data_IF_401200815536
#
_entry.id   IF_401200815536
#
_cell.length_a   1.000
_cell.length_b   1.000
_cell.length_c   1.000
_cell.angle_alpha   90.00
_cell.angle_beta   90.00
_cell.angle_gamma   90.00
#
_symmetry.space_group_name_H-M   'P 1'
#
loop_
_entity.id
_entity.type
_entity.pdbx_description
1 polymer ?
#
# COMPACT_ATOMS: atom_id res chain seq x y z
N UNK A 1 -15.77 3.53 25.75
CA UNK A 1 -16.14 3.48 24.15
C UNK A 1 -15.64 2.11 23.99
N UNK A 2 -14.46 1.48 23.38
CA UNK A 2 -14.01 0.44 22.69
C UNK A 2 -14.96 -0.31 23.50
N UNK A 3 -15.14 -0.53 25.00
CA UNK A 3 -15.78 -1.82 25.19
C UNK A 3 -17.13 -1.88 24.63
N UNK A 4 -18.21 -0.65 24.68
CA UNK A 4 -19.25 -0.12 23.95
C UNK A 4 -19.41 -0.87 22.63
N UNK A 5 -18.56 -0.45 21.77
CA UNK A 5 -18.33 -0.91 20.33
C UNK A 5 -18.08 -2.15 20.08
N UNK A 6 -17.32 -2.70 21.02
CA UNK A 6 -16.83 -4.35 21.00
C UNK A 6 -18.59 -4.96 21.27
N UNK A 7 -19.28 -4.56 22.07
CA UNK A 7 -20.86 -5.10 22.66
C UNK A 7 -21.60 -4.75 21.43
N UNK A 8 -21.62 -3.58 20.65
CA UNK A 8 -22.33 -3.31 19.80
C UNK A 8 -22.32 -4.11 17.92
N UNK A 9 -20.93 -4.90 18.29
CA UNK A 9 -20.85 -4.87 16.47
C UNK A 9 -20.32 -6.62 16.89
N UNK A 10 -20.44 -7.48 15.76
CA UNK A 10 -20.32 -8.67 15.56
C UNK A 10 -18.88 -8.79 15.13
N UNK A 11 -18.68 -7.80 14.44
CA UNK A 11 -16.45 -7.70 13.91
C UNK A 11 -16.47 -6.59 13.97
N UNK A 12 -15.12 -5.84 14.15
CA UNK A 12 -14.47 -4.76 13.88
C UNK A 12 -13.44 -5.12 12.86
N UNK A 13 -13.26 -4.46 12.18
CA UNK A 13 -12.58 -3.86 10.94
C UNK A 13 -11.80 -2.90 10.90
N UNK A 14 -10.55 -2.72 10.58
CA UNK A 14 -9.73 -1.15 9.99
C UNK A 14 -9.64 -0.70 8.92
N UNK A 15 -9.78 0.93 8.43
CA UNK A 15 -9.39 1.13 7.32
C UNK A 15 -7.84 1.92 7.47
N UNK A 16 -7.70 2.32 8.50
CA UNK A 16 -6.48 3.29 9.20
C UNK A 16 -5.33 2.23 9.82
N UNK A 17 -4.25 1.74 9.11
CA UNK A 17 -3.10 1.07 9.87
C UNK A 17 -2.52 1.69 10.79
N UNK A 18 -2.41 2.73 11.61
CA UNK A 18 -1.70 3.55 12.24
C UNK A 18 -2.93 3.59 13.53
N UNK A 19 -3.86 2.38 13.78
CA UNK A 19 -4.63 2.30 14.63
C UNK A 19 -3.47 1.83 15.95
N UNK A 20 -3.55 2.35 16.95
CA UNK A 20 -2.38 1.53 17.85
C UNK A 20 -2.76 -0.35 18.30
N UNK A 21 -1.64 -1.02 17.85
CA UNK A 21 -2.10 -2.13 18.15
C UNK A 21 -2.70 -2.74 19.52
N UNK A 22 -2.22 -2.01 20.41
CA UNK A 22 -2.93 -2.73 21.51
C UNK A 22 -4.79 -2.16 21.74
N UNK A 23 -5.22 -1.71 20.71
CA UNK A 23 -6.90 -1.27 20.26
C UNK A 23 -7.24 -2.43 20.20
N UNK A 24 -6.72 -2.45 18.72
CA UNK A 24 -7.04 -4.06 18.12
C UNK A 24 -6.76 -5.29 19.62
N UNK A 25 -5.99 -5.49 19.83
CA UNK A 25 -5.57 -5.97 21.10
C UNK A 25 -6.93 -6.22 22.07
N UNK A 26 -7.26 -4.82 22.64
CA UNK A 26 -8.17 -4.70 23.61
C UNK A 26 -9.51 -5.29 23.00
N UNK A 27 -9.62 -4.93 21.42
CA UNK A 27 -10.86 -5.77 21.15
C UNK A 27 -11.18 -6.56 20.61
N UNK A 28 -9.95 -7.56 20.36
CA UNK A 28 -10.19 -8.60 20.21
C UNK A 28 -10.47 -9.70 21.42
N UNK A 29 -10.86 -9.21 22.70
CA UNK A 29 -11.29 -10.04 23.39
C UNK A 29 -12.67 -10.12 23.84
N UNK A 30 -13.24 -9.43 23.11
CA UNK A 30 -14.71 -8.58 23.46
C UNK A 30 -15.69 -8.97 21.87
N UNK A 31 -14.48 -8.94 20.36
CA UNK A 31 -15.21 -9.45 19.56
C UNK A 31 -14.59 -9.54 18.73
N UNK A 32 -15.33 -10.34 17.33
CA UNK A 32 -14.26 -10.45 15.98
C UNK A 32 -13.44 -9.17 15.92
N UNK A 33 -12.35 -9.56 15.52
CA UNK A 33 -11.36 -8.43 14.62
C UNK A 33 -10.64 -8.95 13.06
N UNK A 34 -11.11 -8.35 11.94
CA UNK A 34 -10.79 -8.63 10.55
C UNK A 34 -10.42 -7.61 10.07
N UNK A 35 -8.96 -7.56 9.50
CA UNK A 35 -8.15 -8.57 9.43
C UNK A 35 -7.32 -8.93 10.96
N UNK A 36 -6.88 -10.04 11.39
CA UNK A 36 -5.78 -9.73 12.76
C UNK A 36 -4.93 -8.77 13.22
N UNK A 37 -4.83 -8.89 14.60
CA UNK A 37 -3.66 -7.43 15.25
C UNK A 37 -2.39 -8.14 15.08
N UNK A 38 -2.25 -9.25 14.56
CA UNK A 38 -0.54 -9.83 14.67
C UNK A 38 -0.49 -8.88 12.83
N UNK A 39 -1.03 -8.73 12.11
CA UNK A 39 -0.82 -8.55 11.09
C UNK A 39 -0.79 -6.64 11.17
N UNK A 40 -1.79 -5.94 11.61
CA UNK A 40 -1.81 -4.92 12.33
C UNK A 40 -0.16 -4.26 13.05
N UNK A 41 0.24 -5.27 13.93
CA UNK A 41 1.65 -4.81 14.44
C UNK A 41 2.91 -5.22 13.81
N UNK A 42 2.51 -6.34 12.36
CA UNK A 42 3.78 -6.08 12.21
C UNK A 42 3.98 -4.74 10.98
N UNK A 43 3.07 -4.88 10.24
CA UNK A 43 2.98 -3.82 8.76
C UNK A 43 3.13 -2.20 9.93
N UNK A 44 3.13 -2.45 11.01
CA UNK A 44 3.38 -0.86 11.99
C UNK A 44 4.91 -0.68 12.08
N UNK A 45 5.29 -1.98 12.22
CA UNK A 45 7.09 -1.48 12.34
C UNK A 45 8.25 -2.07 11.19
N UNK A 46 8.36 -1.03 10.02
CA UNK A 46 9.60 -2.04 9.26
C UNK A 46 10.62 -2.51 9.21
N UNK A 47 11.11 -2.43 10.74
CA UNK A 47 11.91 -3.90 10.64
C UNK A 47 11.79 -4.88 11.25
N UNK A 48 10.50 -4.85 11.81
CA UNK A 48 9.75 -5.88 12.09
C UNK A 48 9.20 -6.70 10.59
N UNK A 49 8.71 -5.99 10.02
CA UNK A 49 7.58 -6.15 8.57
C UNK A 49 9.06 -6.45 7.45
N UNK A 50 10.31 -6.10 7.65
CA UNK A 50 11.21 -6.77 6.83
C UNK A 50 11.97 -8.17 7.24
N UNK A 51 12.10 -8.24 8.35
CA UNK A 51 12.42 -9.88 9.11
C UNK A 51 11.13 -10.49 8.64
N UNK A 52 9.77 -10.12 8.66
CA UNK A 52 8.66 -11.25 8.40
C UNK A 52 8.77 -11.42 7.15
N UNK A 53 9.20 -11.03 6.10
CA UNK A 53 9.61 -11.08 4.46
C UNK A 53 10.83 -12.27 4.49
N UNK A 54 12.01 -11.55 5.42
CA UNK A 54 13.17 -12.84 5.05
C UNK A 54 12.54 -14.22 5.54
N UNK A 55 11.47 -14.29 6.83
CA UNK A 55 11.55 -15.50 7.35
C UNK A 55 10.46 -16.08 6.78
N UNK A 56 9.71 -15.69 5.90
CA UNK A 56 9.15 -16.44 4.62
C UNK A 56 9.52 -16.82 3.24
N UNK A 57 10.98 -16.30 3.29
CA UNK A 57 11.58 -16.40 1.73
C UNK A 57 10.97 -15.40 0.88
N UNK A 58 10.61 -14.15 1.28
CA UNK A 58 10.39 -12.62 0.46
C UNK A 58 11.44 -12.08 0.05
N UNK A 59 11.93 -11.95 -1.14
CA UNK A 59 13.13 -11.28 -1.32
C UNK A 59 12.62 -10.08 -1.06
N UNK A 60 13.64 -8.59 -0.30
CA UNK A 60 13.44 -7.58 0.35
C UNK A 60 15.18 -7.13 -0.37
N UNK A 61 15.04 -5.74 -0.14
CA UNK A 61 16.01 -5.23 -0.15
C UNK A 61 16.87 -5.62 1.09
N UNK A 62 18.65 -5.26 0.85
CA UNK A 62 19.51 -5.41 2.15
C UNK A 62 18.94 -4.00 3.31
N UNK A 63 18.80 -4.57 4.39
CA UNK A 63 18.42 -3.68 5.25
C UNK A 63 19.11 -4.00 7.03
N UNK A 64 19.38 -2.68 7.91
CA UNK A 64 19.76 -2.98 8.74
C UNK A 64 18.74 -1.80 9.79
N UNK A 65 18.77 -2.51 11.13
CA UNK A 65 18.85 -1.86 12.33
C UNK A 65 19.77 -0.35 12.70
N UNK A 66 19.10 0.66 12.80
CA UNK A 66 19.78 1.99 13.50
C UNK A 66 19.01 2.73 14.80
N UNK A 67 19.94 2.13 15.57
CA UNK A 67 19.65 2.79 16.72
C UNK A 67 20.42 3.68 17.58
N UNK A 68 21.48 4.12 17.28
CA UNK A 68 23.01 4.61 16.57
C UNK A 68 23.40 5.49 15.68
N UNK A 69 23.87 6.45 15.76
CA UNK A 69 25.12 6.73 14.30
C UNK A 69 26.03 5.81 14.24
N UNK A 70 26.78 5.17 15.56
CA UNK A 70 27.62 4.03 15.36
C UNK A 70 26.61 3.05 14.50
N UNK A 71 25.14 2.54 14.65
CA UNK A 71 24.72 1.45 14.16
C UNK A 71 25.12 1.95 12.33
N UNK A 72 24.16 3.14 12.39
CA UNK A 72 24.19 3.71 11.13
C UNK A 72 25.74 3.91 10.31
N UNK A 73 26.72 4.13 10.75
CA UNK A 73 28.15 4.19 9.84
C UNK A 73 28.24 2.56 9.67
N UNK A 74 28.19 1.45 10.60
CA UNK A 74 28.16 0.46 10.47
C UNK A 74 27.48 -0.20 9.69
N UNK A 75 26.01 -0.21 9.36
CA UNK A 75 25.16 -0.78 8.73
C UNK A 75 25.19 -0.45 7.11
N UNK A 76 25.92 1.33 6.79
CA UNK A 76 26.48 1.69 5.65
C UNK A 76 27.72 0.80 5.00
N UNK A 77 29.02 0.77 5.87
CA UNK A 77 29.61 -0.11 5.43
C UNK A 77 29.25 -1.75 4.29
N UNK A 78 28.36 -1.67 5.05
CA UNK A 78 27.64 -3.41 4.49
C UNK A 78 26.62 -2.99 2.89
N UNK A 79 25.49 -2.41 3.52
CA UNK A 79 24.85 -1.75 2.56
C UNK A 79 25.21 -0.86 1.20
N UNK A 80 26.32 0.15 1.72
CA UNK A 80 26.22 0.92 0.90
C UNK A 80 26.01 2.30 0.32
N UNK A 81 26.36 3.11 -0.58
CA UNK A 81 24.99 4.45 -0.89
C UNK A 81 25.10 3.93 -2.12
N UNK A 82 23.58 4.29 -2.88
CA UNK A 82 22.63 5.30 -1.87
C UNK A 82 22.08 4.31 -1.15
N UNK A 83 21.84 4.66 0.12
CA UNK A 83 20.57 3.95 1.00
C UNK A 83 19.54 4.91 1.48
N UNK A 84 18.73 4.45 1.98
CA UNK A 84 17.27 5.45 2.86
C UNK A 84 17.38 4.88 3.96
N UNK A 85 17.32 5.99 4.88
CA UNK A 85 17.24 6.01 6.26
C UNK A 85 15.97 6.58 6.38
N UNK A 86 14.79 5.43 7.49
CA UNK A 86 12.89 5.49 7.32
C UNK A 86 13.34 5.39 8.99
N UNK A 87 12.29 5.93 9.80
CA UNK A 87 11.91 6.01 11.46
C UNK A 87 11.10 4.80 11.16
N UNK A 88 11.32 3.75 12.25
CA UNK A 88 10.68 2.11 11.96
C UNK A 88 8.91 2.07 11.85
N UNK A 89 7.90 3.39 12.44
CA UNK A 89 7.33 3.38 12.74
C UNK A 89 6.97 4.27 12.21
N UNK A 90 5.18 4.88 12.05
CA UNK A 90 4.45 6.20 11.39
C UNK A 90 5.37 7.23 10.35
N UNK A 91 5.69 6.61 9.77
CA UNK A 91 5.94 6.51 8.36
C UNK A 91 5.02 6.55 7.28
N UNK A 92 4.82 7.65 6.81
CA UNK A 92 3.32 7.21 5.71
C UNK A 92 4.05 8.66 4.82
N UNK A 93 3.44 8.28 2.69
CA UNK A 93 3.28 9.00 2.20
C UNK A 93 5.04 9.95 2.44
N UNK A 94 5.99 9.02 2.44
CA UNK A 94 7.73 9.65 2.02
C UNK A 94 8.25 10.60 3.07
N UNK A 95 6.80 10.60 4.30
CA UNK A 95 7.49 11.01 5.56
C UNK A 95 7.90 10.24 6.49
N UNK A 96 9.17 10.70 7.07
CA UNK A 96 9.81 9.79 8.41
C UNK A 96 11.06 8.88 7.62
N UNK A 97 11.64 9.62 6.48
CA UNK A 97 12.86 8.98 5.59
C UNK A 97 13.55 10.49 5.19
N UNK A 98 15.03 10.02 4.93
CA UNK A 98 16.07 10.62 4.18
C UNK A 98 16.76 9.59 3.08
N UNK A 99 17.36 9.99 1.97
CA UNK A 99 18.09 9.21 1.25
C UNK A 99 19.51 10.44 1.89
N UNK A 100 20.22 8.90 1.80
CA UNK A 100 21.81 9.06 1.75
C UNK A 100 23.03 8.78 0.52
N UNK A 101 22.98 9.77 0.01
CA UNK A 101 24.13 9.75 -1.17
C UNK A 101 25.42 9.14 -0.70
N UNK A 102 26.36 9.77 0.34
CA UNK A 102 27.43 9.95 1.09
C UNK A 102 27.54 9.95 2.51
N UNK A 103 28.90 9.88 3.06
CA UNK A 103 29.22 9.39 4.39
C UNK A 103 28.74 11.16 5.06
N UNK A 104 28.97 12.18 4.46
CA UNK A 104 28.65 13.50 4.89
C UNK A 104 26.92 13.73 5.21
N UNK A 105 26.15 12.72 4.45
CA UNK A 105 24.73 12.88 5.04
C UNK A 105 24.62 12.53 6.09
N UNK A 106 25.18 11.07 6.71
CA UNK A 106 25.16 10.41 7.74
C UNK A 106 24.69 11.57 9.36
N UNK A 107 25.16 11.99 9.78
CA UNK A 107 24.88 12.75 11.29
C UNK A 107 23.95 14.02 11.02
N UNK A 108 23.56 14.30 9.32
CA UNK A 108 22.54 15.38 9.57
C UNK A 108 20.94 14.55 9.47
N UNK A 109 21.43 12.72 9.00
CA UNK A 109 20.27 12.50 8.61
C UNK A 109 19.78 11.81 9.97
N UNK A 110 20.39 11.41 11.01
CA UNK A 110 20.18 10.93 12.44
C UNK A 110 19.71 11.29 12.89
N UNK A 111 20.40 12.49 13.00
CA UNK A 111 19.73 13.76 13.85
C UNK A 111 18.13 14.58 13.09
N UNK A 112 18.03 14.21 11.87
CA UNK A 112 16.75 14.61 11.66
C UNK A 112 15.63 13.10 11.85
N UNK A 113 16.12 12.05 12.28
CA UNK A 113 15.42 11.24 12.86
C UNK A 113 15.06 10.86 14.11
N UNK A 114 15.15 12.15 14.81
CA UNK A 114 15.17 12.79 16.11
C UNK A 114 15.99 12.07 17.34
N UNK A 115 16.78 10.83 16.71
CA UNK A 115 17.14 9.37 17.33
C UNK A 115 16.18 8.96 18.10
N UNK A 116 15.45 8.29 16.67
CA UNK A 116 13.86 7.61 16.99
C UNK A 116 14.78 6.12 16.59
N UNK A 117 14.21 5.00 17.11
CA UNK A 117 14.60 3.58 16.23
C UNK A 117 14.09 4.17 14.77
N UNK A 118 15.26 3.45 14.01
CA UNK A 118 15.12 3.83 12.83
C UNK A 118 15.44 2.63 11.64
N UNK A 119 15.64 2.31 10.57
CA UNK A 119 15.61 1.04 9.69
C UNK A 119 16.54 2.06 8.38
N UNK A 120 17.62 1.28 8.08
CA UNK A 120 18.66 1.96 6.66
C UNK A 120 18.18 0.93 6.07
N UNK A 121 17.71 0.79 4.56
CA UNK A 121 17.58 0.36 3.67
C UNK A 121 18.63 0.47 2.11
N UNK A 122 19.04 -0.60 1.48
CA UNK A 122 19.47 0.22 0.01
C UNK A 122 18.70 0.40 -0.84
N UNK A 123 18.91 1.53 -1.48
CA UNK A 123 18.48 1.95 -2.29
C UNK A 123 17.97 1.03 -3.48
N UNK A 124 16.93 1.06 -3.65
CA UNK A 124 16.09 0.33 -4.95
C UNK A 124 16.08 0.67 -6.10
N UNK A 125 17.04 0.86 -7.54
CA UNK A 125 17.00 1.18 -8.65
C UNK A 125 15.46 0.69 -9.57
N UNK A 126 14.34 0.90 -8.96
CA UNK A 126 13.51 -0.31 -9.58
C UNK A 126 13.13 0.45 -10.94
N UNK A 127 12.67 -0.56 -12.11
CA UNK A 127 12.43 -0.67 -13.45
C UNK A 127 10.82 0.16 -13.33
N UNK A 128 9.98 -0.28 -12.05
CA UNK A 128 8.60 -0.11 -12.14
C UNK A 128 8.39 -0.42 -10.37
N UNK A 129 7.05 0.38 -10.35
CA UNK A 129 6.61 -0.15 -8.40
C UNK A 129 5.30 -0.79 -9.15
N UNK A 130 4.95 -1.53 -8.27
CA UNK A 130 3.95 -2.62 -8.65
C UNK A 130 3.46 -2.94 -7.03
N UNK A 131 1.96 -3.64 -7.08
CA UNK A 131 1.41 -4.32 -6.32
C UNK A 131 0.50 -5.13 -6.24
N UNK A 132 0.00 -5.85 -5.37
CA UNK A 132 -0.72 -6.91 -5.68
C UNK A 132 -2.03 -7.19 -4.32
N UNK A 133 -2.75 -6.83 -4.74
CA UNK A 133 -4.52 -7.04 -3.93
C UNK A 133 -4.96 -8.45 -4.10
N UNK A 134 -5.12 -8.62 -2.80
CA UNK A 134 -5.91 -10.28 -2.14
C UNK A 134 -7.24 -10.04 -1.25
N UNK A 135 -8.11 -10.84 -1.42
CA UNK A 135 -9.02 -10.75 -0.18
C UNK A 135 -9.02 -12.76 -0.24
N UNK A 136 -8.68 -12.85 1.42
CA UNK A 136 -9.13 -13.87 1.94
C UNK A 136 -10.22 -14.63 2.81
N UNK A 137 -11.08 -15.29 3.06
CA UNK A 137 -12.04 -15.93 3.91
C UNK A 137 -11.34 -16.62 5.01
N UNK A 138 -12.15 -16.64 5.63
CA UNK A 138 -11.48 -17.89 7.42
C UNK A 138 -11.35 -19.64 6.72
N UNK A 139 -11.89 -20.08 5.58
CA UNK A 139 -12.02 -21.10 5.41
C UNK A 139 -10.91 -20.92 4.39
N UNK A 140 -9.57 -20.25 4.08
CA UNK A 140 -8.22 -20.51 3.00
C UNK A 140 -8.91 -19.92 1.99
N UNK A 141 -10.27 -19.85 1.26
CA UNK A 141 -10.52 -18.96 -0.43
C UNK A 141 -10.08 -17.43 -0.44
N UNK A 142 -9.02 -17.71 -1.46
CA UNK A 142 -8.27 -16.35 -1.67
C UNK A 142 -8.70 -16.31 -2.87
N UNK A 143 -8.51 -15.00 -3.36
CA UNK A 143 -8.86 -14.13 -5.23
C UNK A 143 -7.51 -13.34 -4.56
N UNK A 144 -7.01 -13.28 -5.82
CA UNK A 144 -5.84 -11.72 -6.42
C UNK A 144 -6.68 -11.13 -7.54
N UNK A 145 -6.30 -9.89 -7.01
CA UNK A 145 -6.71 -8.90 -8.29
C UNK A 145 -5.49 -8.95 -9.36
N UNK A 146 -5.26 -8.60 -10.58
CA UNK A 146 -4.48 -8.22 -11.49
C UNK A 146 -3.32 -7.53 -10.57
N UNK A 147 -2.21 -7.39 -11.07
CA UNK A 147 -1.55 -6.73 -10.67
C UNK A 147 -1.64 -4.74 -10.91
N UNK A 148 -1.41 -3.99 -9.63
CA UNK A 148 -1.29 -2.55 -10.12
C UNK A 148 0.29 -2.05 -10.29
N UNK A 149 0.18 -1.52 -11.69
CA UNK A 149 1.27 -0.45 -11.44
C UNK A 149 0.72 1.02 -11.01
N UNK A 150 2.41 1.50 -10.58
CA UNK A 150 2.17 2.45 -9.38
C UNK A 150 2.98 3.21 -10.11
N UNK A 151 2.47 4.80 -10.30
CA UNK A 151 3.60 6.24 -9.76
C UNK A 151 3.61 6.81 -8.68
N UNK A 152 4.72 7.23 -8.24
CA UNK A 152 4.74 7.87 -6.57
C UNK A 152 5.24 9.57 -7.58
N UNK A 153 4.70 9.90 -6.96
CA UNK A 153 5.78 11.46 -6.98
C UNK A 153 5.59 11.80 -5.68
N UNK A 154 6.98 12.38 -5.13
CA UNK A 154 7.35 12.84 -3.45
C UNK A 154 7.06 11.58 -2.39
N UNK A 155 6.64 10.63 -3.31
CA UNK A 155 6.67 9.51 -1.71
C UNK A 155 4.86 9.44 -1.95
N UNK A 156 4.47 9.72 -2.99
CA UNK A 156 2.86 10.02 -2.81
C UNK A 156 2.41 9.11 -4.10
N UNK A 157 1.44 8.46 -3.73
CA UNK A 157 0.80 7.64 -5.10
C UNK A 157 0.34 8.60 -5.57
N UNK A 158 0.64 8.23 -6.98
CA UNK A 158 -0.46 9.70 -8.47
C UNK A 158 -1.25 8.90 -8.65
N UNK A 159 -0.39 7.68 -9.71
CA UNK A 159 -1.48 7.13 -10.62
C UNK A 159 -1.00 5.51 -10.48
N UNK A 160 -2.72 4.59 -10.27
CA UNK A 160 -2.61 3.15 -10.48
C UNK A 160 -3.15 2.64 -11.61
N UNK A 161 -2.80 1.87 -12.69
CA UNK A 161 -2.70 1.35 -13.68
C UNK A 161 -3.20 -0.15 -13.48
N UNK A 162 -4.09 -0.96 -13.62
CA UNK A 162 -4.75 -2.62 -13.65
C UNK A 162 -3.62 -2.70 -15.30
N UNK A 163 -3.02 -3.88 -14.65
CA UNK A 163 -2.00 -4.83 -15.96
C UNK A 163 -2.56 -5.80 -16.29
N UNK A 164 -3.03 -6.19 -16.69
CA UNK A 164 -4.04 -7.53 -17.36
C UNK A 164 -2.52 -8.59 -18.14
N UNK A 165 -2.57 -9.58 -17.77
CA UNK A 165 -2.13 -10.59 -18.38
C UNK A 165 -0.40 -10.32 -18.07
N UNK A 166 -0.17 -9.65 -16.88
CA UNK A 166 0.94 -9.44 -16.31
C UNK A 166 2.17 -10.27 -16.11
N UNK A 167 3.48 -10.57 -16.81
CA UNK A 167 4.08 -11.93 -16.38
C UNK A 167 4.72 -11.86 -15.07
N UNK A 168 4.74 -10.97 -13.99
CA UNK A 168 4.63 -11.06 -12.66
C UNK A 168 3.94 -11.71 -11.69
N UNK A 169 2.68 -11.99 -12.40
CA UNK A 169 1.39 -12.20 -11.01
C UNK A 169 1.28 -12.81 -10.75
N UNK A 170 2.04 -14.38 -11.46
CA UNK A 170 1.91 -15.44 -10.51
C UNK A 170 3.29 -15.24 -8.96
N UNK A 171 4.45 -14.58 -9.74
CA UNK A 171 5.32 -14.63 -8.58
C UNK A 171 4.93 -13.62 -7.56
N UNK A 172 4.12 -12.33 -7.67
CA UNK A 172 3.47 -11.62 -6.79
C UNK A 172 2.39 -12.15 -5.40
N UNK A 173 1.69 -12.95 -7.02
CA UNK A 173 0.40 -13.88 -5.83
C UNK A 173 1.52 -15.22 -4.83
N UNK A 174 2.39 -15.37 -4.94
CA UNK A 174 3.22 -16.32 -4.17
C UNK A 174 3.73 -16.05 -2.89
N UNK A 175 3.90 -14.82 -3.01
CA UNK A 175 4.49 -14.16 -1.70
C UNK A 175 3.20 -13.57 -1.27
N UNK A 176 2.39 -13.05 -1.80
CA UNK A 176 1.09 -12.77 -0.79
C UNK A 176 0.15 -13.56 -0.04
N UNK A 177 0.50 -14.72 -0.61
CA UNK A 177 -0.18 -15.98 -0.88
C UNK A 177 0.48 -16.22 0.95
N UNK A 178 2.03 -16.66 0.63
CA UNK A 178 2.67 -17.20 2.26
C UNK A 178 2.43 -15.93 3.27
N UNK A 179 2.34 -14.68 3.22
CA UNK A 179 2.12 -13.54 4.08
C UNK A 179 0.53 -13.74 4.61
N UNK A 180 -0.70 -13.96 3.92
CA UNK A 180 -1.67 -14.54 4.09
C UNK A 180 -2.36 -16.08 4.69
N UNK A 181 -1.02 -17.01 4.51
CA UNK A 181 -1.32 -18.12 4.90
C UNK A 181 -0.68 -17.90 6.60
N UNK A 182 0.72 -17.59 7.06
CA UNK A 182 1.76 -16.84 8.05
C UNK A 182 0.71 -16.75 9.06
N UNK A 183 -0.24 -15.47 8.66
CA UNK A 183 -0.64 -14.62 9.11
C UNK A 183 -2.51 -14.83 9.49
N UNK A 184 -3.03 -16.33 9.35
CA UNK A 184 -4.13 -16.90 9.04
C UNK A 184 -4.69 -15.30 8.55
N UNK A 185 -4.99 -14.89 7.91
CA UNK A 185 -4.88 -13.14 7.36
C UNK A 185 -6.87 -13.25 6.75
N UNK A 186 -7.71 -12.78 7.04
CA UNK A 186 -9.18 -12.89 6.66
C UNK A 186 -9.15 -10.97 6.42
N UNK A 187 -9.69 -11.13 5.25
CA UNK A 187 -9.89 -9.39 4.35
C UNK A 187 -8.94 -9.31 3.53
N UNK A 188 -9.17 -8.08 3.09
CA UNK A 188 -8.54 -7.53 1.95
C UNK A 188 -6.57 -7.52 2.75
N UNK A 189 -6.05 -7.74 1.81
CA UNK A 189 -3.99 -7.02 2.01
C UNK A 189 -4.19 -6.83 0.55
N UNK A 190 -2.89 -5.87 1.10
CA UNK A 190 -2.14 -5.21 -0.59
C UNK A 190 -0.60 -5.51 -0.21
N UNK A 191 0.20 -5.75 -1.02
CA UNK A 191 1.97 -6.14 -1.42
C UNK A 191 2.24 -5.34 -2.16
N UNK A 192 2.90 -4.46 -1.83
CA UNK A 192 4.04 -3.74 -2.40
C UNK A 192 5.19 -3.91 -2.92
N UNK A 193 5.71 -3.95 -3.98
CA UNK A 193 6.56 -4.84 -4.67
C UNK A 193 7.32 -3.84 -5.66
N UNK A 194 8.94 -3.56 -5.40
CA UNK A 194 9.48 -3.26 -6.58
C UNK A 194 9.86 -4.47 -7.26
N UNK A 195 10.07 -4.36 -9.18
CA UNK A 195 10.57 -4.64 -10.22
C UNK A 195 12.06 -4.28 -10.10
N UNK A 196 13.18 -5.04 -9.88
CA UNK A 196 14.22 -4.78 -10.46
C UNK A 196 15.09 -5.85 -11.14
N UNK A 197 15.37 -5.79 -12.33
CA UNK A 197 16.44 -6.55 -13.43
C UNK A 197 15.35 -7.85 -13.60
N UNK A 198 14.21 -7.40 -13.43
CA UNK A 198 13.05 -9.27 -13.37
C UNK A 198 12.99 -9.93 -12.31
N UNK A 199 13.53 -9.08 -10.91
CA UNK A 199 13.13 -9.82 -9.60
C UNK A 199 11.92 -8.85 -9.41
N UNK A 200 11.49 -9.55 -8.19
CA UNK A 200 10.62 -8.53 -7.45
C UNK A 200 10.98 -8.72 -5.90
N UNK A 201 11.26 -7.44 -5.57
CA UNK A 201 11.53 -7.34 -3.96
C UNK A 201 10.21 -6.67 -3.32
N UNK A 202 9.94 -7.30 -1.78
CA UNK A 202 8.85 -6.77 -1.48
C UNK A 202 9.74 -5.71 -0.86
N UNK A 203 8.40 -4.37 -0.73
CA UNK A 203 8.70 -3.17 -0.39
C UNK A 203 7.89 -2.97 1.28
N UNK A 204 6.41 -3.01 1.21
CA UNK A 204 5.61 -2.92 2.47
C UNK A 204 4.18 -3.85 1.99
N UNK A 205 3.98 -4.08 3.06
CA UNK A 205 2.11 -4.84 2.87
C UNK A 205 1.23 -3.92 3.79
N UNK A 206 -0.06 -3.87 3.35
CA UNK A 206 -1.13 -2.72 4.00
C UNK A 206 -2.08 -3.98 4.54
N UNK A 207 -2.18 -3.88 5.26
CA UNK A 207 -3.40 -5.43 5.98
C UNK A 207 -5.16 -4.50 6.01
N UNK A 208 -5.36 -4.20 5.12
CA UNK A 208 -5.97 -3.57 4.72
C UNK A 208 -6.95 -3.12 2.94
N UNK A 209 -7.78 -2.60 2.54
CA UNK A 209 -7.87 -2.13 1.35
C UNK A 209 -6.76 -1.07 1.40
N UNK A 210 -6.25 -1.12 -0.30
CA UNK A 210 -5.45 0.03 -0.58
C UNK A 210 -5.42 0.86 -1.69
N UNK A 211 -5.07 2.00 -1.63
CA UNK A 211 -5.09 3.24 -2.56
C UNK A 211 -4.71 2.52 -3.50
N UNK A 212 -3.89 1.74 -4.35
CA UNK A 212 -4.38 1.32 -5.60
C UNK A 212 -4.67 0.58 -5.96
N UNK A 213 -5.31 -0.30 -5.45
CA UNK A 213 -6.69 -0.69 -5.54
C UNK A 213 -7.91 -0.31 -6.07
N UNK A 214 -8.19 1.24 -5.88
CA UNK A 214 -9.35 1.64 -5.96
C UNK A 214 -9.83 1.69 -7.34
N UNK A 215 -9.17 1.28 -8.47
CA UNK A 215 -9.56 1.36 -9.63
C UNK A 215 -10.61 0.03 -9.69
N UNK A 216 -10.37 -0.95 -8.79
CA UNK A 216 -11.39 -2.29 -8.98
C UNK A 216 -12.90 -1.50 -8.60
N UNK A 217 -13.15 -0.40 -8.03
CA UNK A 217 -14.57 0.05 -8.05
C UNK A 217 -15.03 0.05 -9.45
N UNK A 218 -14.39 0.37 -10.21
CA UNK A 218 -15.30 0.50 -11.53
C UNK A 218 -14.78 -0.71 -12.86
N UNK A 219 -13.45 -0.51 -12.18
CA UNK A 219 -13.05 -1.81 -13.09
C UNK A 219 -12.57 -3.12 -12.39
N UNK A 220 -12.88 -3.76 -11.75
CA UNK A 220 -13.32 -4.86 -11.55
C UNK A 220 -15.02 -5.59 -11.72
N UNK A 221 -14.92 -6.67 -11.55
CA UNK A 221 -16.09 -7.53 -11.19
C UNK A 221 -17.15 -6.71 -10.02
N UNK A 222 -15.78 -7.15 -9.03
CA UNK A 222 -15.66 -7.02 -7.51
C UNK A 222 -14.79 -6.19 -7.25
N UNK A 223 -15.50 -5.32 -6.45
CA UNK A 223 -14.06 -4.04 -5.84
C UNK A 223 -13.47 -4.71 -4.33
N UNK A 224 -12.38 -4.63 -4.42
CA UNK A 224 -11.50 -4.38 -2.85
C UNK A 224 -12.20 -4.24 -1.72
N UNK A 225 -13.03 -3.61 -1.84
CA UNK A 225 -14.28 -3.49 -0.86
C UNK A 225 -15.35 -4.02 -0.29
N UNK A 226 -15.96 -5.01 -1.71
CA UNK A 226 -16.93 -5.60 -1.28
C UNK A 226 -16.15 -6.85 -0.84
N UNK A 227 -15.41 -7.01 -1.45
CA UNK A 227 -14.59 -9.02 -1.01
C UNK A 227 -13.67 -8.34 0.05
N UNK A 228 -13.63 -7.35 0.72
CA UNK A 228 -13.35 -7.45 2.15
C UNK A 228 -14.36 -7.35 2.97
N UNK A 229 -15.52 -6.36 2.75
CA UNK A 229 -16.53 -6.85 3.42
C UNK A 229 -16.93 -8.69 3.20
N UNK A 230 -16.83 -9.15 2.16
CA UNK A 230 -17.43 -10.68 2.19
C UNK A 230 -16.54 -11.63 2.73
N UNK A 231 -15.28 -11.36 3.01
CA UNK A 231 -13.94 -12.00 3.25
C UNK A 231 -14.69 -12.22 4.55
N UNK A 232 -14.54 -10.85 5.32
CA UNK A 232 -14.49 -10.86 7.03
C UNK A 232 -16.04 -11.07 7.18
N UNK A 233 -17.11 -11.18 6.47
CA UNK A 233 -18.37 -11.95 6.61
C UNK A 233 -18.65 -13.22 6.39
N UNK A 234 -17.46 -13.58 6.68
CA UNK A 234 -17.09 -15.12 5.96
C UNK A 234 -18.34 -15.40 4.38
N UNK A 235 -18.47 -14.57 3.63
CA UNK A 235 -19.75 -14.93 2.58
C UNK A 235 -18.43 -15.28 1.01
N UNK A 236 -19.44 -15.44 0.25
CA UNK A 236 -18.49 -16.03 -0.92
C UNK A 236 -18.08 -14.63 -1.60
N UNK A 237 -16.18 -15.01 -2.29
CA UNK A 237 -15.39 -14.03 -2.78
C UNK A 237 -16.30 -13.60 -4.02
N UNK A 238 -16.52 -12.48 -4.60
CA UNK A 238 -16.52 -12.49 -6.01
C UNK A 238 -15.41 -12.49 -6.61
N UNK A 239 -15.74 -12.60 -8.29
CA UNK A 239 -14.35 -12.17 -9.05
C UNK A 239 -14.37 -10.98 -8.64
N UNK A 240 -12.42 -11.24 -9.10
CA UNK A 240 -11.58 -10.15 -9.07
C UNK A 240 -11.51 -9.50 -10.65
N UNK A 241 -12.15 -10.42 -12.03
CA UNK A 241 -11.57 -10.16 -13.16
C UNK A 241 -11.71 -8.13 -13.48
N UNK A 242 -10.63 -8.06 -14.55
CA UNK A 242 -10.46 -6.88 -14.91
C UNK A 242 -11.77 -6.90 -15.72
N UNK A 243 -11.96 -5.66 -15.56
CA UNK A 243 -13.37 -5.05 -16.94
C UNK A 243 -12.88 -4.32 -17.57
N UNK A 244 -12.09 -4.81 -18.97
CA UNK A 244 -11.18 -3.66 -19.97
C UNK A 244 -9.64 -2.92 -19.50
N UNK A 245 -9.86 -2.31 -19.59
CA UNK A 245 -8.83 -1.15 -19.30
C UNK A 245 -8.87 -0.29 -18.36
N UNK A 246 -8.13 -0.06 -17.26
CA UNK A 246 -8.57 0.60 -15.87
C UNK A 246 -7.43 1.66 -15.27
N UNK A 247 -7.91 2.17 -14.51
CA UNK A 247 -7.03 3.10 -13.78
C UNK A 247 -7.18 4.25 -12.67
N UNK A 248 -6.60 4.88 -11.78
CA UNK A 248 -6.93 5.35 -10.82
C UNK A 248 -6.00 6.87 -10.99
N UNK A 249 -6.23 7.94 -10.61
CA UNK A 249 -5.59 9.14 -10.28
C UNK A 249 -5.86 9.78 -8.90
N UNK A 250 -4.93 9.86 -8.36
CA UNK A 250 -5.32 10.49 -6.90
C UNK A 250 -5.10 12.07 -6.73
N UNK A 251 -6.64 12.93 -5.97
CA UNK A 251 -6.23 14.57 -6.12
C UNK A 251 -5.64 14.55 -4.60
N UNK A 252 -4.48 15.65 -4.91
CA UNK A 252 -3.17 15.74 -3.85
C UNK A 252 -3.36 17.21 -3.64
N UNK A 253 -3.38 17.62 -1.97
CA UNK A 253 -3.60 19.21 -1.81
C UNK A 253 -5.02 19.86 -1.94
N UNK A 254 -5.41 19.45 -3.58
CA UNK A 254 -6.56 20.11 -3.95
C UNK A 254 -7.21 19.52 -4.54
N UNK A 255 -8.48 19.87 -4.97
CA UNK A 255 -9.62 19.19 -5.92
C UNK A 255 -9.77 19.79 -7.21
N UNK A 256 -9.76 19.26 -8.54
CA UNK A 256 -10.23 19.46 -9.91
C UNK A 256 -11.23 20.12 -10.04
N UNK A 257 -11.37 21.19 -10.39
CA UNK A 257 -13.11 21.31 -10.95
C UNK A 257 -13.84 19.78 -11.88
N UNK A 258 -14.89 19.69 -10.90
CA UNK A 258 -15.85 18.27 -10.79
C UNK A 258 -16.19 18.28 -12.57
N UNK A 259 -16.79 19.39 -12.96
CA UNK A 259 -16.94 19.84 -14.32
C UNK A 259 -16.08 19.07 -14.99
N UNK A 260 -14.61 19.64 -14.94
CA UNK A 260 -13.41 18.98 -15.69
C UNK A 260 -13.17 17.47 -15.75
N UNK A 261 -13.24 17.12 -14.85
CA UNK A 261 -12.83 16.15 -14.47
C UNK A 261 -13.85 14.77 -15.30
N UNK A 262 -14.98 15.06 -15.05
CA UNK A 262 -15.97 14.52 -15.39
C UNK A 262 -16.66 14.81 -17.37
N UNK A 263 -15.69 15.65 -17.67
CA UNK A 263 -15.95 15.83 -19.02
C UNK A 263 -14.31 14.95 -19.94
N UNK A 264 -14.01 13.87 -19.11
CA UNK A 264 -13.24 13.22 -19.17
C UNK A 264 -13.77 11.96 -19.59
N UNK A 265 -14.18 11.01 -20.64
CA UNK A 265 -15.13 10.24 -21.09
C UNK A 265 -14.64 9.00 -19.90
N UNK A 266 -15.46 8.15 -19.52
CA UNK A 266 -15.41 6.94 -18.98
C UNK A 266 -14.80 7.07 -17.35
N UNK A 267 -15.06 8.40 -17.01
CA UNK A 267 -14.21 9.05 -15.62
C UNK A 267 -15.22 8.80 -14.48
N UNK A 268 -14.93 8.31 -13.20
CA UNK A 268 -15.90 8.04 -11.94
C UNK A 268 -14.97 9.00 -10.83
N UNK A 269 -15.82 10.35 -10.16
CA UNK A 269 -15.14 10.61 -9.49
C UNK A 269 -15.30 10.34 -7.63
N UNK A 270 -14.39 10.06 -7.01
CA UNK A 270 -14.57 9.78 -5.48
C UNK A 270 -14.19 10.84 -4.68
N UNK A 271 -14.58 11.62 -3.90
CA UNK A 271 -14.74 12.66 -2.72
C UNK A 271 -14.74 12.29 -1.43
N UNK A 272 -13.59 13.06 -0.98
CA UNK A 272 -13.46 12.26 0.45
C UNK A 272 -13.83 12.78 2.05
N UNK A 273 -14.61 14.19 1.23
CA UNK A 273 -15.21 15.47 2.10
C UNK A 273 -14.04 15.53 3.21
N UNK A 274 -12.55 15.50 2.62
CA UNK A 274 -11.31 16.16 3.80
C UNK A 274 -11.07 17.46 3.22
N UNK A 275 -10.85 18.33 3.73
CA UNK A 275 -10.46 19.55 3.75
C UNK A 275 -8.82 19.73 3.19
N UNK A 276 -8.66 20.49 2.38
CA UNK A 276 -7.33 20.16 1.10
C UNK A 276 -6.34 20.99 2.08
N UNK A 277 -4.83 20.12 2.15
CA UNK A 277 -4.41 20.65 2.46
C UNK A 277 -2.78 20.32 1.58
N UNK A 278 -1.86 20.59 1.56
CA UNK A 278 -0.90 20.49 0.88
C UNK A 278 -0.48 18.99 1.62
N UNK A 279 -0.40 17.98 0.22
CA UNK A 279 0.74 16.42 0.53
C UNK A 279 -0.91 15.86 1.23
N UNK A 280 -1.85 16.03 1.25
CA UNK A 280 -3.36 15.66 1.52
C UNK A 280 -4.08 14.63 0.40
N UNK A 281 -4.46 13.10 0.65
CA UNK A 281 -4.87 13.02 -0.71
C UNK A 281 -6.60 13.32 -0.62
N UNK A 282 -7.36 14.17 -1.53
CA UNK A 282 -8.36 14.80 -1.13
C UNK A 282 -9.68 13.84 -1.71
N UNK A 283 -9.39 13.27 -2.79
CA UNK A 283 -10.21 12.08 -3.67
C UNK A 283 -9.22 11.43 -4.58
N UNK A 284 -9.76 10.77 -5.18
CA UNK A 284 -9.59 10.49 -6.92
C UNK A 284 -10.13 10.12 -7.70
N UNK A 285 -10.23 9.94 -9.18
CA UNK A 285 -11.06 9.78 -10.24
C UNK A 285 -10.93 8.47 -10.72
N UNK A 286 -11.40 7.39 -10.82
CA UNK A 286 -11.06 6.21 -12.22
C UNK A 286 -11.41 6.48 -13.14
N UNK A 287 -10.66 5.90 -14.20
CA UNK A 287 -11.05 5.11 -15.33
C UNK A 287 -11.33 3.80 -15.84
N UNK A 288 -12.56 3.64 -16.72
CA UNK A 288 -12.60 2.13 -17.31
C UNK A 288 -13.23 1.98 -18.55
N UNK A 289 -12.94 1.92 -19.79
CA UNK A 289 -12.50 1.91 -20.73
C UNK A 289 -12.07 0.12 -21.19
N UNK A 290 -12.86 -0.13 -22.59
CA UNK A 290 -12.27 -1.23 -23.39
C UNK A 290 -11.43 -1.26 -24.67
N UNK A 291 -11.00 0.77 -24.43
CA UNK A 291 -10.47 1.26 -25.74
C UNK A 291 -9.02 1.40 -25.34
N UNK A 292 -8.20 0.73 -25.63
CA UNK A 292 -7.05 1.04 -25.23
C UNK A 292 -6.31 2.73 -25.23
N UNK A 293 -6.22 2.81 -26.62
CA UNK A 293 -6.35 4.13 -26.69
C UNK A 293 -6.70 5.61 -25.85
N UNK A 294 -8.38 5.07 -26.10
CA UNK A 294 -9.50 6.34 -25.13
C UNK A 294 -8.86 6.21 -23.73
N UNK A 295 -8.08 4.75 -22.90
CA UNK A 295 -7.85 4.69 -21.90
C UNK A 295 -6.24 5.63 -21.65
N UNK A 296 -5.33 5.53 -22.46
CA UNK A 296 -3.94 6.55 -22.25
C UNK A 296 -4.20 7.86 -22.60
N UNK A 297 -5.11 8.25 -23.31
CA UNK A 297 -5.55 9.32 -23.63
C UNK A 297 -6.30 10.15 -22.26
N UNK A 298 -7.32 9.06 -21.70
CA UNK A 298 -8.50 9.68 -20.82
C UNK A 298 -7.39 9.88 -19.68
N UNK A 299 -6.59 9.08 -19.14
CA UNK A 299 -5.43 8.68 -18.33
C UNK A 299 -4.75 10.01 -17.96
N UNK A 300 -3.82 10.20 -19.30
CA UNK A 300 -3.30 11.50 -19.49
C UNK A 300 -3.65 12.90 -19.35
N UNK A 301 -4.91 13.09 -19.70
CA UNK A 301 -6.06 14.25 -19.45
C UNK A 301 -6.18 14.31 -17.78
N UNK A 302 -6.45 12.82 -17.13
CA UNK A 302 -6.75 13.22 -15.93
C UNK A 302 -5.18 13.92 -14.85
N UNK A 303 -4.78 12.37 -14.84
CA UNK A 303 -2.48 13.03 -14.25
C UNK A 303 -2.73 14.66 -14.70
N UNK A 304 -2.65 15.64 -16.01
CA UNK A 304 -2.38 16.47 -15.60
C UNK A 304 -3.41 17.85 -15.30
N UNK A 305 -5.07 17.05 -15.06
CA UNK A 305 -5.46 17.94 -14.42
C UNK A 305 -5.52 17.75 -13.20
N UNK A 306 -5.01 17.08 -12.43
CA UNK A 306 -4.43 16.32 -10.61
C UNK A 306 -3.24 17.31 -10.33
N UNK A 307 -2.47 17.13 -11.54
CA UNK A 307 -1.44 18.34 -11.12
C UNK A 307 -1.45 19.65 -11.34
N UNK A 308 -2.26 20.34 -11.79
CA UNK A 308 -2.60 21.87 -11.83
C UNK A 308 -3.75 22.30 -10.42
N UNK A 309 -3.77 21.49 -9.57
CA UNK A 309 -4.37 21.52 -8.30
C UNK A 309 -3.99 21.13 -7.21
#
# INVERSE_FOLDING_TARGET
LLHELAQQTDIVTYEFENVPASVAQLLAQHTQIAPCDRALAIAQDRLIEKKFFHDLNIPTTNFAAVNSLDDLEQAIKTIGFSAILKSCRMGYDGKGQVLLHSPEDLVSAWNSMRNSPSIVEGFVPHTREISIIAARRPNGETVFYPLSENSHSQGILRVSRCCIDDPKQHEAEQYLARIMEELDYVGTIALELFEVQGQLLANEFAPRVHNSGHWTIEGAETSQFENHLSAILDWPLGSTQAKGYSGMVNFIGGLPPTEQVLAIKNTHQHLYAKQPRPGRKVGNATIRTDDPELFESSLKKLTQLAEQN
#
